data_IF_409994456453
#
_entry.id   IF_409994456453
#
_cell.length_a   1.000
_cell.length_b   1.000
_cell.length_c   1.000
_cell.angle_alpha   90.00
_cell.angle_beta   90.00
_cell.angle_gamma   90.00
#
_symmetry.space_group_name_H-M   'P 1'
#
loop_
_entity.id
_entity.type
_entity.pdbx_description
1 polymer ?
#
# COMPACT_ATOMS: atom_id res chain seq x y z
N UNK A 1 -18.88 64.39 47.75
CA UNK A 1 -17.69 63.94 47.35
C UNK A 1 -18.48 62.38 46.80
N UNK A 2 -18.99 62.75 45.33
CA UNK A 2 -18.85 61.09 44.69
C UNK A 2 -17.71 60.70 44.04
N UNK A 3 -17.44 59.15 44.61
CA UNK A 3 -16.15 58.87 44.43
C UNK A 3 -16.82 57.84 43.31
N UNK A 4 -16.38 58.88 41.94
CA UNK A 4 -16.72 57.51 40.96
C UNK A 4 -15.86 55.78 40.83
N UNK A 5 -16.64 54.97 41.44
CA UNK A 5 -15.81 53.80 40.76
C UNK A 5 -15.88 52.86 39.68
N UNK A 6 -14.89 53.49 38.81
CA UNK A 6 -14.74 53.05 37.60
C UNK A 6 -14.55 51.62 37.16
N UNK A 7 -15.67 50.53 37.70
CA UNK A 7 -15.55 49.33 37.11
C UNK A 7 -15.17 49.47 35.73
N UNK A 8 -13.60 48.89 35.61
CA UNK A 8 -13.22 48.18 34.36
C UNK A 8 -13.79 46.74 34.08
N UNK A 9 -14.72 47.04 33.31
CA UNK A 9 -15.40 45.79 33.08
C UNK A 9 -14.53 45.18 32.26
N UNK A 10 -13.44 44.29 33.00
CA UNK A 10 -12.53 43.47 31.75
C UNK A 10 -13.77 42.74 30.85
N UNK A 11 -13.99 42.86 29.84
CA UNK A 11 -14.70 41.95 29.10
C UNK A 11 -13.50 41.36 28.71
N UNK A 12 -13.65 39.59 29.45
CA UNK A 12 -13.45 38.61 29.24
C UNK A 12 -14.28 38.19 28.11
N UNK A 13 -13.69 38.14 26.35
CA UNK A 13 -13.66 38.13 25.15
C UNK A 13 -13.89 35.98 25.66
N UNK A 14 -14.65 35.48 25.86
CA UNK A 14 -15.40 33.91 26.02
C UNK A 14 -14.82 33.83 24.64
N UNK A 15 -14.18 32.81 24.47
CA UNK A 15 -13.75 32.09 23.31
C UNK A 15 -14.65 31.18 23.04
N UNK A 16 -15.83 31.55 21.99
CA UNK A 16 -16.72 30.25 21.56
C UNK A 16 -16.00 29.27 21.15
N UNK A 17 -16.06 27.90 21.81
CA UNK A 17 -15.17 27.00 21.24
C UNK A 17 -16.52 25.84 20.17
N UNK A 18 -17.20 26.59 19.94
CA UNK A 18 -18.12 25.82 18.68
C UNK A 18 -17.57 25.94 17.83
N UNK A 19 -17.37 27.16 17.14
CA UNK A 19 -16.14 27.13 15.52
C UNK A 19 -14.78 26.48 15.79
N UNK A 20 -14.23 26.46 17.12
CA UNK A 20 -12.95 25.69 16.91
C UNK A 20 -13.43 24.00 17.05
N UNK A 21 -14.50 23.41 17.79
CA UNK A 21 -14.85 22.41 17.71
C UNK A 21 -14.97 21.84 16.51
N UNK A 22 -15.70 23.07 15.74
CA UNK A 22 -16.23 22.33 14.61
C UNK A 22 -14.80 22.13 12.99
N UNK A 23 -14.05 23.16 13.51
CA UNK A 23 -13.00 22.87 12.28
C UNK A 23 -11.95 21.77 13.20
N UNK A 24 -11.81 21.84 14.37
CA UNK A 24 -11.04 20.45 14.48
C UNK A 24 -12.15 18.81 13.96
N UNK A 25 -13.26 19.12 14.60
CA UNK A 25 -14.32 17.88 13.73
C UNK A 25 -13.94 17.58 12.09
N UNK A 26 -13.78 18.92 11.20
CA UNK A 26 -13.69 18.91 9.91
C UNK A 26 -12.71 18.26 9.60
N UNK A 27 -11.39 18.57 10.43
CA UNK A 27 -9.87 18.20 9.69
C UNK A 27 -9.96 16.39 10.41
N UNK A 28 -10.68 16.10 11.33
CA UNK A 28 -10.74 14.40 11.89
C UNK A 28 -11.41 13.99 10.61
N UNK A 29 -12.12 13.95 10.20
CA UNK A 29 -13.15 13.09 9.28
C UNK A 29 -12.51 13.23 7.80
N UNK A 30 -12.17 14.36 7.41
CA UNK A 30 -10.58 14.33 6.42
C UNK A 30 -9.74 13.65 6.73
N UNK A 31 -9.53 13.54 7.26
CA UNK A 31 -8.12 12.86 7.58
C UNK A 31 -8.59 11.32 7.78
N UNK A 32 -9.66 10.84 8.45
CA UNK A 32 -10.26 9.90 8.37
C UNK A 32 -10.57 8.99 6.77
N UNK A 33 -10.89 9.82 6.10
CA UNK A 33 -11.26 9.68 5.06
C UNK A 33 -10.01 9.31 3.69
N UNK A 34 -8.85 10.52 3.96
CA UNK A 34 -7.71 10.60 3.26
C UNK A 34 -6.59 8.91 4.15
N UNK A 35 -6.98 8.90 5.16
CA UNK A 35 -5.52 7.67 6.04
C UNK A 35 -5.86 6.35 4.85
N UNK A 36 -7.32 5.53 4.50
CA UNK A 36 -6.85 4.45 3.94
C UNK A 36 -6.29 5.13 2.72
N UNK A 37 -6.20 6.38 2.01
CA UNK A 37 -5.94 6.21 0.88
C UNK A 37 -4.31 6.48 0.59
N UNK A 38 -3.74 6.70 1.46
CA UNK A 38 -2.41 6.96 1.77
C UNK A 38 -1.38 5.30 2.08
N UNK A 39 -2.42 4.42 2.75
CA UNK A 39 -1.84 3.06 2.67
C UNK A 39 -2.33 2.52 1.62
N UNK A 40 -2.38 2.87 0.15
CA UNK A 40 -3.41 2.56 -0.94
C UNK A 40 -1.53 1.29 -1.53
N UNK A 41 -1.52 0.03 -0.81
CA UNK A 41 -0.70 -0.88 -1.06
C UNK A 41 -1.52 -1.06 -2.59
N UNK A 42 -0.79 -1.88 -3.43
CA UNK A 42 -1.51 -2.35 -5.09
C UNK A 42 -2.47 -3.22 -4.42
N UNK A 43 -3.34 -3.28 -4.52
CA UNK A 43 -4.69 -4.24 -4.29
C UNK A 43 -4.57 -5.43 -5.25
N UNK A 44 -4.11 -6.52 -4.97
CA UNK A 44 -4.43 -7.55 -6.29
C UNK A 44 -4.57 -8.85 -5.03
N UNK A 45 -5.68 -9.34 -5.79
CA UNK A 45 -5.94 -10.59 -5.58
C UNK A 45 -5.64 -11.90 -6.08
N UNK A 46 -4.62 -12.35 -5.19
CA UNK A 46 -3.74 -13.49 -5.66
C UNK A 46 -3.98 -14.67 -5.34
N UNK A 47 -3.61 -15.63 -6.37
CA UNK A 47 -4.42 -17.09 -6.27
C UNK A 47 -4.11 -17.53 -4.98
N UNK A 48 -5.03 -18.29 -4.60
CA UNK A 48 -5.25 -19.51 -3.47
C UNK A 48 -4.57 -20.59 -3.77
N UNK A 49 -3.14 -21.07 -3.04
CA UNK A 49 -2.65 -22.04 -2.66
C UNK A 49 -2.97 -22.77 -1.60
N UNK A 50 -2.10 -23.77 -1.58
CA UNK A 50 -2.12 -24.81 -0.07
C UNK A 50 -0.69 -25.35 0.45
N UNK A 51 -0.05 -24.16 0.10
CA UNK A 51 1.62 -24.01 0.35
C UNK A 51 1.41 -22.49 0.35
N UNK A 52 1.70 -22.06 1.78
CA UNK A 52 2.47 -20.24 1.66
C UNK A 52 3.57 -20.30 2.28
N UNK A 53 4.65 -19.41 2.06
CA UNK A 53 5.98 -19.27 2.06
C UNK A 53 5.66 -17.51 2.73
N UNK A 54 6.02 -17.07 4.10
CA UNK A 54 5.81 -16.13 4.95
C UNK A 54 6.87 -15.44 3.82
N UNK A 55 6.60 -13.95 3.67
CA UNK A 55 7.23 -13.05 2.96
C UNK A 55 8.16 -12.16 3.95
N UNK A 56 8.91 -12.60 4.25
CA UNK A 56 10.24 -11.61 4.78
C UNK A 56 10.16 -10.24 4.42
N UNK A 57 10.22 -9.50 5.16
CA UNK A 57 9.75 -7.88 4.73
C UNK A 57 10.78 -6.98 4.00
N UNK A 58 12.31 -7.95 3.85
CA UNK A 58 13.31 -7.15 3.04
C UNK A 58 13.56 -7.34 1.88
N UNK A 59 12.68 -8.19 1.03
CA UNK A 59 12.71 -8.93 -0.59
C UNK A 59 12.16 -8.22 -1.61
N UNK A 60 12.31 -8.02 -2.89
CA UNK A 60 11.75 -7.21 -3.42
C UNK A 60 10.55 -7.76 -4.42
N UNK A 61 9.36 -7.21 -4.26
CA UNK A 61 7.99 -7.78 -4.88
C UNK A 61 7.87 -7.17 -5.95
N UNK A 62 7.71 -7.73 -7.05
CA UNK A 62 7.33 -7.66 -8.28
C UNK A 62 5.45 -7.65 -8.01
N UNK A 63 4.97 -6.86 -8.58
CA UNK A 63 2.93 -6.70 -8.54
C UNK A 63 2.75 -6.99 -9.76
N UNK A 64 1.67 -7.75 -10.36
CA UNK A 64 0.89 -7.29 -12.19
C UNK A 64 -0.50 -7.41 -10.93
N UNK A 65 -1.34 -6.21 -11.30
CA UNK A 65 -2.61 -5.79 -10.99
C UNK A 65 -3.03 -7.00 -12.32
N UNK A 66 -4.63 -6.03 -12.00
CA UNK A 66 -6.37 -6.76 -12.70
C UNK A 66 -6.36 -5.87 -14.25
N UNK A 67 -5.50 -4.67 -13.97
CA UNK A 67 -5.24 -4.19 -15.54
C UNK A 67 -3.58 -4.51 -16.08
N UNK A 68 -2.97 -5.51 -15.68
CA UNK A 68 -1.54 -5.74 -16.11
C UNK A 68 -0.55 -4.72 -16.09
N UNK A 69 -0.82 -3.78 -15.16
CA UNK A 69 0.20 -2.59 -14.78
C UNK A 69 1.21 -3.57 -13.89
N UNK A 70 2.66 -3.27 -14.29
CA UNK A 70 3.44 -3.79 -13.15
C UNK A 70 3.96 -3.02 -12.63
N UNK A 71 4.29 -3.26 -11.27
CA UNK A 71 4.50 -2.44 -9.85
C UNK A 71 6.17 -3.33 -9.43
N UNK A 72 6.97 -2.13 -9.02
CA UNK A 72 7.85 -3.04 -8.50
C UNK A 72 8.13 -2.29 -6.81
N UNK A 73 7.53 -2.98 -5.82
CA UNK A 73 7.24 -2.38 -4.92
C UNK A 73 5.91 -1.88 -5.31
N UNK A 74 6.10 -0.11 -4.74
CA UNK A 74 4.94 0.52 -5.02
C UNK A 74 4.77 1.36 -6.17
N UNK A 75 6.22 1.48 -7.28
CA UNK A 75 6.27 2.16 -8.07
C UNK A 75 6.04 1.33 -9.67
N UNK A 76 5.02 2.29 -10.07
CA UNK A 76 5.19 1.50 -11.36
C UNK A 76 6.13 1.28 -12.69
N UNK A 77 6.42 0.35 -13.23
CA UNK A 77 7.55 0.29 -13.83
C UNK A 77 7.31 -0.58 -15.05
N UNK A 78 8.05 -0.16 -16.13
CA UNK A 78 7.80 -0.84 -17.62
C UNK A 78 8.66 -1.81 -17.66
N UNK A 79 7.78 -3.32 -18.22
CA UNK A 79 8.35 -4.33 -18.28
C UNK A 79 9.64 -4.34 -19.32
N UNK A 80 10.30 -3.59 -19.69
CA UNK A 80 11.65 -3.14 -20.43
C UNK A 80 12.34 -2.84 -19.25
N UNK A 81 12.04 -2.06 -18.20
CA UNK A 81 12.92 -1.49 -17.33
C UNK A 81 13.31 -2.60 -15.77
N UNK A 82 12.38 -3.65 -15.52
CA UNK A 82 11.87 -4.12 -14.68
C UNK A 82 13.32 -4.73 -14.46
N UNK A 83 13.74 -5.68 -15.30
CA UNK A 83 15.18 -6.37 -15.05
C UNK A 83 16.73 -5.81 -14.55
N UNK A 84 16.42 -4.06 -15.16
CA UNK A 84 17.58 -3.16 -14.54
C UNK A 84 17.38 -2.59 -12.99
N UNK A 85 16.13 -2.38 -13.44
CA UNK A 85 15.75 -1.65 -11.80
C UNK A 85 15.85 -2.63 -10.83
N UNK A 86 15.27 -3.84 -11.01
CA UNK A 86 15.72 -4.97 -9.70
C UNK A 86 17.17 -5.27 -9.93
N UNK A 87 18.28 -5.42 -11.21
CA UNK A 87 19.84 -5.68 -10.38
C UNK A 87 20.08 -4.60 -9.58
N UNK A 88 19.84 -3.66 -10.26
CA UNK A 88 20.63 -1.89 -9.32
C UNK A 88 19.55 -2.36 -7.60
N UNK A 89 19.20 -2.94 -7.38
CA UNK A 89 18.21 -3.31 -6.06
C UNK A 89 18.62 -3.98 -5.06
N UNK A 90 19.21 -5.22 -6.22
CA UNK A 90 19.41 -6.83 -5.28
C UNK A 90 21.37 -6.01 -5.37
N UNK A 91 21.57 -6.58 -3.79
CA UNK A 91 22.75 -6.70 -3.58
C UNK A 91 24.02 -7.84 -3.55
N UNK A 92 22.57 -9.11 -3.89
CA UNK A 92 23.71 -10.17 -4.27
C UNK A 92 22.58 -10.91 -5.36
N UNK A 93 22.81 -11.29 -6.47
CA UNK A 93 22.38 -12.25 -7.61
C UNK A 93 21.25 -13.55 -7.23
N UNK A 94 21.74 -14.05 -5.78
CA UNK A 94 21.30 -15.51 -5.34
C UNK A 94 19.71 -14.75 -4.37
N UNK A 95 19.92 -13.54 -4.45
CA UNK A 95 18.50 -12.95 -3.44
C UNK A 95 17.48 -13.16 -4.72
N UNK A 96 16.35 -14.06 -4.33
CA UNK A 96 14.72 -14.38 -5.20
C UNK A 96 14.21 -12.64 -4.98
N UNK A 97 13.54 -12.95 -6.36
CA UNK A 97 12.54 -11.74 -6.25
C UNK A 97 10.75 -12.88 -6.04
N UNK A 98 10.11 -11.93 -5.58
CA UNK A 98 8.51 -12.55 -5.03
C UNK A 98 7.98 -11.99 -6.58
N UNK A 99 7.26 -12.70 -6.72
CA UNK A 99 5.92 -12.13 -7.67
C UNK A 99 4.58 -12.45 -7.44
N UNK A 100 3.78 -11.38 -7.14
CA UNK A 100 2.64 -11.26 -6.89
C UNK A 100 1.81 -10.98 -7.88
N UNK A 101 1.16 -11.81 -8.14
CA UNK A 101 0.05 -11.55 -9.53
C UNK A 101 -1.28 -11.43 -9.24
N UNK A 102 -2.35 -10.84 -9.55
CA UNK A 102 -3.99 -10.68 -9.42
C UNK A 102 -4.78 -12.00 -10.29
N UNK A 103 -5.22 -13.31 -9.50
CA UNK A 103 -5.76 -13.81 -10.08
C UNK A 103 -6.20 -14.14 -11.63
N UNK A 104 -6.73 -12.76 -11.60
CA UNK A 104 -7.47 -12.41 -13.13
C UNK A 104 -6.75 -12.14 -14.00
N UNK A 105 -5.36 -11.79 -14.26
CA UNK A 105 -4.43 -11.74 -14.94
C UNK A 105 -4.29 -13.25 -16.02
N UNK A 106 -4.21 -12.56 -17.33
CA UNK A 106 -3.73 -13.58 -17.89
C UNK A 106 -2.29 -14.44 -17.80
N UNK A 107 -2.96 -15.83 -18.54
CA UNK A 107 -1.71 -16.50 -18.28
C UNK A 107 -0.04 -15.79 -19.38
N UNK A 108 -0.74 -15.41 -20.15
CA UNK A 108 0.80 -14.86 -21.24
C UNK A 108 1.03 -13.65 -20.54
N UNK A 109 0.47 -12.73 -20.09
CA UNK A 109 1.13 -11.51 -19.29
C UNK A 109 1.97 -12.09 -18.09
N UNK A 110 1.42 -12.52 -17.38
CA UNK A 110 2.39 -13.41 -16.15
C UNK A 110 3.86 -14.24 -16.69
N UNK A 111 3.66 -15.13 -17.52
CA UNK A 111 4.61 -15.77 -18.20
C UNK A 111 5.98 -14.39 -18.80
N UNK A 112 5.12 -13.84 -19.56
CA UNK A 112 6.14 -12.50 -20.14
C UNK A 112 6.59 -11.55 -19.02
N UNK A 113 6.13 -11.55 -18.09
CA UNK A 113 7.11 -10.87 -16.39
C UNK A 113 7.79 -11.92 -16.03
N UNK A 114 7.66 -13.03 -16.13
CA UNK A 114 8.74 -14.41 -15.45
C UNK A 114 10.11 -14.47 -16.26
N UNK A 115 9.85 -14.02 -17.99
CA UNK A 115 10.45 -14.39 -18.95
C UNK A 115 11.25 -13.08 -19.06
N UNK A 116 10.91 -11.62 -18.79
CA UNK A 116 11.56 -10.90 -18.31
C UNK A 116 12.46 -10.83 -17.51
N UNK A 117 12.02 -11.13 -16.17
CA UNK A 117 12.74 -11.36 -15.06
C UNK A 117 14.38 -12.54 -15.59
N UNK A 118 13.78 -13.26 -15.95
CA UNK A 118 14.87 -14.46 -16.47
C UNK A 118 15.55 -13.88 -17.55
N UNK A 119 15.56 -13.62 -18.73
CA UNK A 119 16.41 -12.92 -19.18
C UNK A 119 17.47 -11.21 -18.45
N UNK A 120 16.97 -11.30 -17.41
CA UNK A 120 17.52 -10.30 -16.90
C UNK A 120 18.57 -11.04 -15.87
N UNK A 121 18.45 -12.13 -16.13
CA UNK A 121 19.61 -12.90 -14.68
C UNK A 121 19.09 -13.23 -13.78
N UNK A 122 17.96 -13.24 -13.13
CA UNK A 122 17.01 -13.72 -12.43
C UNK A 122 16.36 -14.65 -12.29
N UNK A 123 16.82 -15.82 -11.58
CA UNK A 123 16.65 -16.81 -11.97
C UNK A 123 15.64 -17.52 -10.51
N UNK A 124 16.02 -16.90 -9.45
CA UNK A 124 15.18 -17.30 -8.29
C UNK A 124 14.00 -16.45 -8.24
N UNK A 125 12.86 -16.82 -8.65
CA UNK A 125 11.19 -16.11 -8.76
C UNK A 125 10.45 -17.12 -7.61
N UNK A 126 9.79 -16.31 -6.72
CA UNK A 126 9.11 -17.13 -5.77
C UNK A 126 7.52 -16.68 -6.20
N UNK A 127 6.76 -17.26 -6.24
CA UNK A 127 5.46 -16.65 -6.73
C UNK A 127 4.31 -16.54 -5.56
N UNK A 128 3.70 -15.54 -5.02
CA UNK A 128 3.28 -15.30 -4.06
C UNK A 128 1.80 -15.53 -3.85
N UNK A 129 1.31 -16.36 -3.21
CA UNK A 129 -0.11 -16.92 -2.77
C UNK A 129 -0.62 -16.81 -1.70
N UNK A 130 -1.73 -16.97 -1.72
CA UNK A 130 -2.73 -17.00 -0.13
C UNK A 130 -3.21 -17.96 0.07
N UNK A 131 -3.43 -18.35 1.81
CA UNK A 131 -3.71 -20.05 1.70
C UNK A 131 -4.99 -19.81 2.10
N UNK A 132 -5.67 -21.27 1.03
CA UNK A 132 -6.85 -21.58 0.94
C UNK A 132 -7.59 -21.32 2.08
N UNK A 133 -8.12 -20.72 2.79
CA UNK A 133 -9.33 -20.81 4.28
C UNK A 133 -10.53 -21.12 3.94
N UNK A 134 -10.39 -22.83 3.77
CA UNK A 134 -11.61 -23.88 4.03
C UNK A 134 -12.63 -23.03 4.82
N UNK A 135 -13.29 -22.11 4.52
CA UNK A 135 -14.71 -22.04 5.86
C UNK A 135 -15.16 -23.11 5.94
N UNK A 136 -15.16 -23.68 6.94
CA UNK A 136 -15.96 -24.94 7.24
C UNK A 136 -17.30 -24.36 7.43
N UNK A 137 -17.99 -24.95 6.52
CA UNK A 137 -19.39 -24.98 6.41
C UNK A 137 -20.00 -25.56 7.84
N UNK A 138 -20.45 -24.66 8.89
CA UNK A 138 -21.16 -25.30 9.97
C UNK A 138 -22.43 -25.31 9.33
N UNK A 139 -22.91 -26.93 8.79
CA UNK A 139 -24.22 -26.81 8.99
C UNK A 139 -25.38 -26.74 10.12
#
# INVERSE_FOLDING_TARGET
MQQSSNSTQTSLSEINMVPFVDVVLVLLIIFMITAPILQSGIEVDVPKTRTVKEINQERLVVTVDKAQRIYLGNEPINIHQLGSRIKSQLKNTQEGVFLRCDETVPFGSFAAVVDALRMSGINNISIVTEPITTRARTQ
#
